data_IF_649043321615
#
_entry.id   IF_649043321615
#
_cell.length_a   1.000
_cell.length_b   1.000
_cell.length_c   1.000
_cell.angle_alpha   90.00
_cell.angle_beta   90.00
_cell.angle_gamma   90.00
#
_symmetry.space_group_name_H-M   'P 1'
#
loop_
_entity.id
_entity.type
_entity.pdbx_description
1 polymer ?
#
# COMPACT_ATOMS: atom_id res chain seq x y z
N UNK A 1 4.51 17.61 -12.80
CA UNK A 1 3.30 16.69 -11.58
C UNK A 1 2.82 18.18 -10.68
N UNK A 2 1.60 17.48 -10.25
CA UNK A 2 1.10 18.99 -9.44
C UNK A 2 1.29 18.79 -8.07
N UNK A 3 2.02 19.37 -7.24
CA UNK A 3 2.31 19.36 -5.59
C UNK A 3 1.10 18.73 -5.00
N UNK A 4 1.84 18.54 -3.94
CA UNK A 4 0.91 17.69 -2.34
C UNK A 4 -0.42 18.97 -2.16
N UNK A 5 0.24 20.08 -2.28
CA UNK A 5 -0.61 21.50 -1.49
C UNK A 5 -1.96 21.36 -2.82
N UNK A 6 -1.40 21.71 -4.34
CA UNK A 6 -2.57 21.54 -5.23
C UNK A 6 -3.51 20.66 -5.24
N UNK A 7 -2.87 19.41 -4.79
CA UNK A 7 -3.66 17.96 -4.79
C UNK A 7 -4.55 18.16 -3.67
N UNK A 8 -4.39 18.51 -2.64
CA UNK A 8 -4.98 19.04 -1.40
C UNK A 8 -6.06 19.63 -1.63
N UNK A 9 -6.17 20.70 -2.24
CA UNK A 9 -7.00 21.56 -2.71
C UNK A 9 -8.51 20.76 -3.25
N UNK A 10 -8.14 19.91 -3.69
CA UNK A 10 -9.12 18.92 -4.39
C UNK A 10 -9.38 17.67 -3.78
N UNK A 11 -8.73 16.57 -3.12
CA UNK A 11 -8.72 15.61 -2.64
C UNK A 11 -8.68 16.15 -1.06
N UNK A 12 -9.20 15.57 0.25
CA UNK A 12 -8.37 15.58 1.22
C UNK A 12 -7.93 14.25 1.64
N UNK A 13 -7.64 13.88 3.25
CA UNK A 13 -6.91 12.47 3.89
C UNK A 13 -7.02 12.03 4.58
N UNK A 14 -8.49 12.40 4.91
CA UNK A 14 -9.45 11.62 6.21
C UNK A 14 -10.50 10.67 5.57
N UNK A 15 -10.08 9.41 6.38
CA UNK A 15 -11.04 8.37 6.11
C UNK A 15 -12.80 8.51 6.26
N UNK A 16 -13.18 8.00 5.15
CA UNK A 16 -14.65 8.24 5.02
C UNK A 16 -15.24 7.66 6.42
N UNK A 17 -14.82 6.67 7.03
CA UNK A 17 -16.17 5.84 7.96
C UNK A 17 -17.21 5.15 6.72
N UNK A 18 -17.54 5.10 5.74
CA UNK A 18 -17.85 4.81 4.84
C UNK A 18 -17.69 3.92 3.72
N UNK A 19 -18.55 3.28 2.73
CA UNK A 19 -18.04 2.76 1.64
C UNK A 19 -17.54 3.17 0.68
N UNK A 20 -16.19 2.64 0.25
CA UNK A 20 -15.72 3.63 -0.71
C UNK A 20 -16.35 3.66 -2.36
N UNK A 21 -17.72 3.60 -2.69
CA UNK A 21 -18.57 3.88 -3.46
C UNK A 21 -19.49 4.90 -3.04
N UNK A 22 -19.97 4.86 -1.90
CA UNK A 22 -20.92 5.84 -1.23
C UNK A 22 -20.56 7.50 -1.70
N UNK A 23 -21.93 7.95 -2.28
CA UNK A 23 -22.19 9.60 -3.08
C UNK A 23 -22.19 10.21 -1.80
N UNK A 24 -21.03 11.04 -1.11
CA UNK A 24 -20.96 11.52 -0.05
C UNK A 24 -19.60 12.40 -0.13
N UNK A 25 -18.87 13.26 0.26
CA UNK A 25 -17.93 14.33 0.34
C UNK A 25 -17.98 14.93 1.54
N UNK A 26 -16.68 15.23 1.86
CA UNK A 26 -15.96 15.83 3.15
C UNK A 26 -16.38 17.30 2.77
N UNK A 27 -17.40 17.60 3.91
CA UNK A 27 -17.24 19.58 3.83
C UNK A 27 -15.90 20.17 4.63
N UNK A 28 -15.74 21.50 3.57
CA UNK A 28 -14.71 22.13 4.38
C UNK A 28 -15.21 23.45 5.48
N UNK A 29 -14.47 23.99 6.19
CA UNK A 29 -14.53 25.04 6.40
C UNK A 29 -14.42 26.81 5.54
N UNK A 30 -15.74 27.37 5.19
CA UNK A 30 -15.32 28.62 4.69
C UNK A 30 -14.15 29.23 4.49
N UNK A 31 -13.22 28.73 5.96
CA UNK A 31 -11.66 29.76 5.60
C UNK A 31 -10.70 28.85 4.57
N UNK A 32 -11.08 27.97 4.71
CA UNK A 32 -9.83 26.95 3.44
C UNK A 32 -10.14 27.44 1.81
N UNK A 33 -8.49 27.63 1.55
CA UNK A 33 -8.56 28.52 -0.03
C UNK A 33 -9.12 27.16 -0.97
N UNK A 34 -9.84 26.96 -0.72
CA UNK A 34 -10.47 25.77 -1.96
C UNK A 34 -12.00 25.09 -1.88
N UNK A 35 -12.19 24.44 -2.18
CA UNK A 35 -13.85 23.75 -2.65
C UNK A 35 -14.45 23.74 -1.41
N UNK A 36 -15.54 23.43 -0.70
CA UNK A 36 -16.19 23.79 0.09
C UNK A 36 -16.53 22.23 0.41
N UNK A 37 -16.69 20.99 -0.72
CA UNK A 37 -16.71 20.01 -0.54
C UNK A 37 -15.84 19.24 -1.56
N UNK A 38 -15.34 18.22 -1.32
CA UNK A 38 -14.34 17.58 -1.48
C UNK A 38 -14.19 15.66 -1.40
N UNK A 39 -13.69 15.26 -2.11
CA UNK A 39 -13.78 13.80 -1.79
C UNK A 39 -12.85 13.57 -0.46
N UNK A 40 -13.26 12.38 0.92
CA UNK A 40 -12.54 12.65 1.60
C UNK A 40 -11.01 12.18 1.80
N UNK A 41 -10.54 10.82 0.97
CA UNK A 41 -9.17 10.86 0.03
C UNK A 41 -9.19 9.95 -0.75
N UNK A 42 -7.83 10.05 -1.48
CA UNK A 42 -8.15 9.13 -3.09
C UNK A 42 -8.45 7.96 -2.84
N UNK A 43 -8.30 7.19 -2.11
CA UNK A 43 -8.76 5.54 -2.04
C UNK A 43 -9.90 5.45 -2.28
N UNK A 44 -11.07 6.02 -1.68
CA UNK A 44 -12.72 5.75 -2.36
C UNK A 44 -12.40 6.59 -3.76
N UNK A 45 -13.88 6.13 -4.68
CA UNK A 45 -14.11 6.25 -5.58
C UNK A 45 -14.09 7.34 -6.00
N UNK A 46 -15.22 8.34 -5.65
CA UNK A 46 -14.77 9.96 -5.58
C UNK A 46 -13.38 10.55 -5.47
N UNK A 47 -12.84 10.25 -4.98
CA UNK A 47 -10.99 11.13 -4.73
C UNK A 47 -10.42 10.17 -5.98
N UNK A 48 -11.11 8.63 -6.56
CA UNK A 48 -9.68 8.04 -7.12
C UNK A 48 -10.57 8.86 -8.92
N UNK A 49 -11.64 9.38 -8.68
CA UNK A 49 -12.21 9.82 -9.93
C UNK A 49 -11.52 11.20 -10.18
N UNK A 50 -11.60 12.25 -9.02
CA UNK A 50 -11.19 13.65 -9.09
C UNK A 50 -9.16 13.60 -9.31
N UNK A 51 -8.55 12.75 -8.95
CA UNK A 51 -7.00 12.77 -9.11
C UNK A 51 -6.56 12.09 -10.39
N UNK A 52 -7.86 11.39 -11.17
CA UNK A 52 -8.19 11.29 -12.64
C UNK A 52 -8.03 12.36 -13.30
N UNK A 53 -8.81 12.96 -12.86
CA UNK A 53 -9.23 14.54 -13.61
C UNK A 53 -8.09 15.23 -13.69
N UNK A 54 -7.64 15.28 -12.47
CA UNK A 54 -6.18 16.33 -11.99
C UNK A 54 -4.87 16.03 -12.89
N UNK A 55 -4.85 14.95 -13.45
CA UNK A 55 -3.34 14.27 -14.47
C UNK A 55 -3.62 15.06 -15.57
N UNK A 56 -2.51 15.81 -16.10
CA UNK A 56 -2.48 16.69 -17.09
C UNK A 56 -3.55 17.08 -17.93
N UNK A 57 -4.57 18.09 -17.19
CA UNK A 57 -6.04 18.28 -17.55
C UNK A 57 -6.31 18.65 -19.18
N UNK A 58 -4.81 19.19 -19.54
CA UNK A 58 -4.76 19.62 -20.58
C UNK A 58 -4.25 19.07 -21.71
N UNK A 59 -3.85 17.46 -21.78
CA UNK A 59 -3.61 16.86 -22.38
C UNK A 59 -4.42 15.98 -23.41
N UNK A 60 -3.97 15.53 -24.08
CA UNK A 60 -5.55 14.66 -24.80
C UNK A 60 -5.50 13.29 -24.25
N UNK A 61 -6.66 12.80 -24.23
CA UNK A 61 -6.76 11.20 -23.61
C UNK A 61 -5.51 10.18 -23.83
N UNK A 62 -5.65 10.14 -24.76
CA UNK A 62 -4.28 9.06 -25.18
C UNK A 62 -2.83 9.52 -24.60
N UNK A 63 -2.64 10.81 -24.96
CA UNK A 63 -1.44 11.25 -23.56
C UNK A 63 -1.69 10.92 -22.34
N UNK A 64 -2.50 11.28 -21.76
CA UNK A 64 -2.65 11.15 -20.14
C UNK A 64 -2.85 9.56 -19.91
N UNK A 65 -3.21 8.62 -21.17
CA UNK A 65 -2.99 7.22 -20.71
C UNK A 65 -2.01 7.16 -21.11
N UNK A 66 -1.25 7.09 -22.06
CA UNK A 66 0.05 7.00 -22.26
C UNK A 66 0.91 7.08 -21.31
N UNK A 67 1.25 8.22 -20.71
CA UNK A 67 1.94 8.88 -19.54
C UNK A 67 1.68 7.87 -18.28
N UNK A 68 0.12 7.90 -17.92
CA UNK A 68 -0.35 6.92 -16.35
C UNK A 68 0.24 5.27 -16.54
N UNK A 69 0.74 4.85 -18.29
CA UNK A 69 1.20 3.70 -18.12
C UNK A 69 2.17 3.85 -17.94
N UNK A 70 3.11 4.55 -18.51
CA UNK A 70 4.66 4.86 -18.30
C UNK A 70 4.82 5.07 -17.04
N UNK A 71 4.14 5.34 -16.23
CA UNK A 71 4.59 5.63 -14.84
C UNK A 71 4.64 4.25 -14.26
N UNK A 72 3.43 3.88 -14.41
CA UNK A 72 3.00 2.57 -14.00
C UNK A 72 4.40 1.69 -14.08
N UNK A 73 4.77 1.48 -15.48
CA UNK A 73 6.19 0.58 -16.01
C UNK A 73 7.23 0.63 -15.56
N UNK A 74 7.22 1.79 -14.77
CA UNK A 74 8.28 2.51 -14.21
C UNK A 74 8.67 2.03 -12.56
N UNK A 75 7.27 1.94 -12.49
CA UNK A 75 7.30 1.30 -10.84
C UNK A 75 7.27 0.18 -10.96
N UNK A 76 7.43 -0.74 -11.86
CA UNK A 76 6.98 -2.22 -12.05
C UNK A 76 8.52 -2.81 -12.73
N UNK A 77 9.64 -1.47 -13.11
CA UNK A 77 11.23 -1.84 -13.66
C UNK A 77 11.51 -1.84 -14.67
N UNK A 78 10.15 -1.41 -15.70
CA UNK A 78 10.12 -1.18 -17.63
C UNK A 78 11.40 0.08 -17.47
N UNK A 79 12.11 -0.46 -18.46
CA UNK A 79 12.86 0.91 -18.86
C UNK A 79 12.64 1.04 -20.48
N UNK A 80 13.14 2.57 -20.44
CA UNK A 80 13.13 3.66 -21.71
C UNK A 80 13.60 2.58 -23.18
N UNK A 81 14.61 1.56 -22.69
CA UNK A 81 15.44 0.61 -23.39
C UNK A 81 14.85 -0.54 -23.87
N UNK A 82 13.38 -0.78 -22.92
CA UNK A 82 12.58 -2.13 -23.53
C UNK A 82 11.56 -1.51 -24.45
N UNK A 83 11.10 -2.51 -25.45
CA UNK A 83 10.57 -2.25 -26.48
C UNK A 83 9.12 -1.79 -25.92
N UNK A 84 8.86 -0.96 -26.69
CA UNK A 84 7.92 0.01 -26.35
C UNK A 84 6.30 -0.83 -26.11
N UNK A 85 6.29 -2.18 -26.16
CA UNK A 85 4.87 -2.86 -26.69
C UNK A 85 4.67 -3.97 -25.52
N UNK A 86 6.76 -3.98 -24.90
CA UNK A 86 6.31 -5.69 -23.97
C UNK A 86 6.00 -5.36 -22.81
N UNK A 87 5.90 -4.37 -21.72
CA UNK A 87 6.20 -4.31 -19.90
C UNK A 87 5.52 -3.50 -19.64
N UNK A 88 4.66 -2.56 -20.57
CA UNK A 88 3.75 -1.67 -19.74
C UNK A 88 2.38 -2.43 -19.23
N UNK A 89 1.68 -2.13 -18.28
CA UNK A 89 0.86 -2.20 -17.80
C UNK A 89 -0.52 -2.62 -18.92
N UNK A 90 -1.15 -3.26 -19.44
CA UNK A 90 -2.08 -4.13 -20.72
C UNK A 90 -3.33 -3.17 -20.23
N UNK A 91 -3.69 -2.27 -21.49
CA UNK A 91 -4.91 -1.71 -20.98
C UNK A 91 -6.32 -2.38 -21.68
N UNK A 92 -7.13 -3.25 -20.61
CA UNK A 92 -8.13 -3.72 -21.32
C UNK A 92 -9.49 -3.07 -21.44
N UNK A 93 -9.74 -2.89 -23.20
CA UNK A 93 -10.32 -1.55 -23.55
C UNK A 93 -11.82 -2.40 -23.12
N UNK A 94 -12.19 -3.89 -23.13
CA UNK A 94 -13.29 -4.14 -23.34
C UNK A 94 -13.76 -4.26 -21.45
N UNK A 95 -12.99 -4.21 -20.78
CA UNK A 95 -13.10 -3.92 -18.99
C UNK A 95 -13.45 -2.90 -18.99
N UNK A 96 -12.73 -2.00 -19.23
CA UNK A 96 -13.18 -0.14 -19.62
C UNK A 96 -14.27 0.07 -20.20
N UNK A 97 -14.78 -0.34 -21.08
CA UNK A 97 -16.50 -0.26 -21.26
C UNK A 97 -17.26 -0.62 -20.58
N UNK A 98 -16.93 -1.97 -20.58
CA UNK A 98 -18.10 -2.74 -18.85
C UNK A 98 -18.19 -1.79 -18.17
N UNK A 99 -17.02 -1.51 -17.34
CA UNK A 99 -16.91 -0.62 -16.24
C UNK A 99 -17.63 0.39 -16.36
N UNK A 100 -17.47 1.72 -17.24
CA UNK A 100 -18.20 2.58 -17.50
C UNK A 100 -19.81 1.73 -17.93
N UNK A 101 -20.25 1.04 -18.23
CA UNK A 101 -21.60 0.85 -18.57
C UNK A 101 -22.41 0.59 -17.35
N UNK A 102 -21.55 -0.06 -16.60
CA UNK A 102 -22.11 -0.76 -14.98
C UNK A 102 -22.24 0.34 -14.12
N UNK A 103 -21.04 1.20 -14.74
CA UNK A 103 -20.44 2.45 -12.97
C UNK A 103 -21.58 3.28 -13.15
N UNK A 104 -23.02 3.44 -13.20
CA UNK A 104 -23.76 4.53 -11.99
C UNK A 104 -23.25 5.50 -11.26
N UNK A 105 -22.81 4.31 -9.94
CA UNK A 105 -22.81 5.27 -9.15
C UNK A 105 -21.29 6.01 -9.18
N UNK A 106 -20.03 5.64 -9.79
CA UNK A 106 -19.10 6.13 -10.35
C UNK A 106 -19.70 7.55 -11.50
N UNK A 107 -20.77 7.75 -12.42
CA UNK A 107 -20.82 8.51 -12.91
C UNK A 107 -21.99 9.51 -12.14
N UNK A 108 -22.65 9.57 -11.11
CA UNK A 108 -23.24 10.40 -10.25
C UNK A 108 -22.12 10.63 -9.25
N UNK A 109 -21.26 10.22 -8.97
CA UNK A 109 -19.81 11.17 -8.37
C UNK A 109 -19.30 11.72 -9.02
N UNK A 110 -19.04 11.68 -10.63
CA UNK A 110 -18.70 12.57 -11.26
C UNK A 110 -19.72 14.01 -11.34
N UNK A 111 -20.69 13.92 -11.58
CA UNK A 111 -21.43 14.98 -11.43
C UNK A 111 -22.06 15.81 -10.41
N UNK A 112 -21.86 14.85 -9.42
CA UNK A 112 -21.83 15.75 -7.88
C UNK A 112 -20.74 16.26 -7.72
N UNK A 113 -19.35 16.14 -8.34
CA UNK A 113 -18.05 16.76 -7.82
C UNK A 113 -17.73 17.83 -8.85
N UNK A 114 -18.36 17.83 -9.76
CA UNK A 114 -19.20 19.16 -10.87
C UNK A 114 -19.82 20.48 -10.22
N UNK A 115 -21.12 19.34 -9.56
CA UNK A 115 -22.00 20.26 -8.83
C UNK A 115 -21.32 21.21 -7.64
N UNK A 116 -20.34 20.53 -6.91
CA UNK A 116 -19.46 21.00 -6.13
C UNK A 116 -18.34 22.12 -6.34
N UNK A 117 -18.49 22.29 -7.96
CA UNK A 117 -17.33 22.69 -8.40
C UNK A 117 -15.93 22.03 -8.41
N UNK A 118 -15.74 21.34 -7.88
CA UNK A 118 -14.66 20.43 -7.36
C UNK A 118 -13.43 19.80 -8.25
N UNK A 119 -14.72 19.42 -9.39
CA UNK A 119 -13.39 18.98 -10.67
C UNK A 119 -13.14 19.95 -11.47
N UNK A 120 -11.54 20.00 -11.97
CA UNK A 120 -11.03 20.78 -12.54
C UNK A 120 -12.06 20.80 -14.39
N UNK A 121 -12.23 21.89 -14.68
CA UNK A 121 -12.91 22.72 -15.91
C UNK A 121 -11.74 22.17 -17.38
N UNK A 122 -11.69 21.37 -17.86
CA UNK A 122 -11.32 21.26 -19.30
C UNK A 122 -11.11 22.57 -20.26
N UNK A 123 -10.43 22.98 -21.08
CA UNK A 123 -10.07 24.34 -21.99
C UNK A 123 -11.46 24.18 -22.86
N UNK A 124 -12.10 22.68 -23.13
CA UNK A 124 -13.00 22.89 -24.07
C UNK A 124 -14.41 23.40 -23.47
N UNK A 125 -14.57 23.82 -22.13
CA UNK A 125 -15.66 23.96 -21.27
C UNK A 125 -15.74 25.01 -21.58
N UNK A 126 -14.46 26.47 -21.84
CA UNK A 126 -14.48 27.66 -21.54
C UNK A 126 -15.33 28.27 -23.25
N UNK A 127 -15.15 27.78 -24.31
CA UNK A 127 -16.24 27.98 -25.88
C UNK A 127 -17.43 27.77 -25.87
N UNK A 128 -18.10 27.65 -25.20
CA UNK A 128 -19.78 27.51 -25.24
C UNK A 128 -20.68 28.65 -25.71
N UNK A 129 -20.51 29.05 -26.95
CA UNK A 129 -21.74 29.90 -27.19
C UNK A 129 -22.77 28.82 -26.93
N UNK A 130 -23.86 29.05 -26.34
CA UNK A 130 -25.28 28.04 -26.42
C UNK A 130 -26.53 29.12 -26.98
N UNK A 131 -26.30 28.74 -28.42
CA UNK A 131 -27.33 28.57 -29.19
C UNK A 131 -28.82 28.29 -29.00
N UNK A 132 -29.37 29.49 -28.72
CA UNK A 132 -30.74 29.56 -28.09
C UNK A 132 -31.73 28.77 -28.89
N UNK A 133 -31.62 28.72 -30.44
CA UNK A 133 -32.30 29.00 -31.44
C UNK A 133 -31.98 27.48 -32.05
N UNK A 134 -31.90 26.37 -31.28
CA UNK A 134 -32.27 24.96 -31.98
C UNK A 134 -32.82 24.41 -31.26
N UNK A 135 -34.31 23.81 -31.82
CA UNK A 135 -35.64 22.77 -31.55
C UNK A 135 -35.10 21.29 -31.22
N UNK A 136 -33.81 21.21 -31.25
CA UNK A 136 -33.55 19.63 -30.86
C UNK A 136 -32.64 19.93 -29.48
N UNK A 137 -34.06 18.86 -28.56
CA UNK A 137 -33.48 18.91 -26.83
C UNK A 137 -32.25 17.60 -26.91
N UNK A 138 -30.92 18.34 -27.20
CA UNK A 138 -29.62 17.54 -26.61
C UNK A 138 -29.44 17.45 -25.67
N UNK A 139 -29.64 16.24 -24.83
CA UNK A 139 -28.93 15.14 -23.85
C UNK A 139 -27.55 15.87 -23.42
N UNK A 140 -27.02 17.15 -22.66
CA UNK A 140 -26.02 17.73 -22.46
C UNK A 140 -24.98 16.80 -21.47
N UNK A 141 -23.83 16.25 -21.75
CA UNK A 141 -23.21 15.53 -21.15
C UNK A 141 -21.95 16.55 -20.85
N UNK A 142 -21.32 17.04 -19.43
CA UNK A 142 -20.37 17.78 -19.55
C UNK A 142 -19.03 17.10 -19.46
N UNK A 143 -18.08 17.74 -20.52
CA UNK A 143 -17.17 16.66 -21.20
C UNK A 143 -15.86 16.83 -19.78
N UNK A 144 -15.89 17.87 -19.10
CA UNK A 144 -14.83 17.28 -17.90
C UNK A 144 -15.41 16.23 -17.41
N UNK A 145 -16.50 15.89 -16.79
CA UNK A 145 -16.86 14.58 -16.17
C UNK A 145 -16.88 13.26 -17.08
N UNK A 146 -17.17 13.42 -18.42
CA UNK A 146 -16.81 12.22 -18.82
C UNK A 146 -15.17 12.24 -19.63
N UNK A 147 -14.40 13.04 -19.57
CA UNK A 147 -13.05 12.87 -19.86
C UNK A 147 -12.37 12.24 -18.35
N UNK A 148 -12.76 12.49 -17.42
CA UNK A 148 -12.26 12.07 -16.27
C UNK A 148 -12.86 11.13 -15.58
N UNK A 149 -14.30 10.58 -16.12
CA UNK A 149 -14.78 9.39 -15.91
C UNK A 149 -14.17 8.25 -17.05
N UNK A 150 -13.84 8.69 -17.98
CA UNK A 150 -13.04 7.85 -18.93
C UNK A 150 -11.71 7.23 -18.83
N UNK A 151 -11.12 8.03 -17.77
CA UNK A 151 -9.52 8.27 -17.67
C UNK A 151 -9.71 7.07 -16.58
N UNK A 152 -10.42 7.53 -15.32
CA UNK A 152 -10.79 6.55 -14.23
C UNK A 152 -11.29 5.23 -14.81
N UNK A 153 -11.86 4.92 -15.53
CA UNK A 153 -12.80 3.76 -16.09
C UNK A 153 -11.04 2.90 -16.63
N UNK A 154 -10.46 3.50 -17.58
CA UNK A 154 -9.24 3.15 -17.93
C UNK A 154 -8.03 2.71 -17.13
N UNK A 155 -8.18 3.56 -15.89
CA UNK A 155 -7.07 2.96 -15.23
C UNK A 155 -7.41 2.16 -14.35
N UNK A 156 -8.81 1.92 -14.25
CA UNK A 156 -9.51 0.71 -12.96
C UNK A 156 -9.11 -0.72 -14.18
N UNK A 157 -8.92 -0.68 -15.36
CA UNK A 157 -8.87 -1.29 -16.68
C UNK A 157 -7.44 -1.68 -17.48
N UNK A 158 -6.46 -1.62 -16.06
CA UNK A 158 -5.02 -1.82 -16.78
C UNK A 158 -4.38 -3.05 -15.66
N UNK A 159 -4.15 -4.06 -16.60
CA UNK A 159 -3.65 -5.37 -15.96
C UNK A 159 -2.53 -5.23 -15.76
N UNK A 160 -2.11 -6.30 -14.49
CA UNK A 160 -1.16 -6.41 -13.96
C UNK A 160 -0.88 -7.74 -13.33
N UNK A 161 0.39 -7.94 -13.35
CA UNK A 161 0.61 -9.20 -12.67
C UNK A 161 0.72 -8.99 -11.20
N UNK A 162 0.74 -10.39 -10.32
CA UNK A 162 0.94 -10.12 -8.65
C UNK A 162 2.35 -9.92 -8.06
N UNK A 163 3.32 -9.99 -9.48
CA UNK A 163 4.41 -9.87 -9.47
C UNK A 163 4.93 -8.30 -9.53
N UNK A 164 4.14 -8.10 -10.58
CA UNK A 164 4.25 -6.28 -10.70
C UNK A 164 3.40 -5.39 -9.85
N UNK A 165 2.67 -6.34 -9.32
CA UNK A 165 2.19 -4.86 -8.21
C UNK A 165 3.11 -4.99 -6.66
N UNK A 166 3.73 -6.23 -6.70
CA UNK A 166 4.46 -6.13 -5.69
C UNK A 166 5.53 -6.03 -5.79
N UNK A 167 5.91 -5.49 -7.55
CA UNK A 167 7.33 -4.44 -7.81
C UNK A 167 7.03 -3.16 -7.36
N UNK A 168 5.94 -2.55 -7.83
CA UNK A 168 5.76 -1.23 -7.14
C UNK A 168 5.66 -0.95 -5.95
N UNK A 169 4.88 -2.13 -5.29
CA UNK A 169 4.50 -1.85 -3.65
C UNK A 169 6.62 -1.61 -2.98
N UNK A 170 7.57 -2.11 -3.95
CA UNK A 170 8.93 -2.43 -3.33
C UNK A 170 9.79 -1.26 -3.66
N UNK A 171 8.96 -0.41 -4.87
CA UNK A 171 9.45 0.54 -5.30
C UNK A 171 8.79 1.90 -4.11
N UNK A 172 7.99 1.65 -3.55
CA UNK A 172 7.55 2.64 -2.70
C UNK A 172 8.31 2.36 -1.01
N UNK A 173 8.08 0.92 -1.14
CA UNK A 173 9.00 0.65 0.05
C UNK A 173 10.74 1.12 -0.15
N UNK A 174 11.12 1.39 -1.12
CA UNK A 174 12.38 1.54 -1.73
C UNK A 174 12.05 3.20 -1.80
N UNK A 175 10.96 4.16 -1.17
CA UNK A 175 11.51 5.38 -1.32
C UNK A 175 11.57 6.15 -2.50
N UNK A 176 10.90 5.41 -3.51
CA UNK A 176 10.21 5.63 -4.59
C UNK A 176 11.24 5.39 -5.86
N UNK A 177 12.38 4.50 -5.71
CA UNK A 177 13.39 3.97 -6.43
C UNK A 177 12.91 2.58 -6.38
N UNK A 178 12.75 2.30 -8.04
CA UNK A 178 12.57 1.01 -8.75
C UNK A 178 13.70 -0.24 -8.52
N UNK A 179 13.60 -1.27 -7.45
CA UNK A 179 14.49 -2.36 -6.99
C UNK A 179 15.21 -2.91 -8.47
N UNK A 180 14.66 -3.26 -9.19
CA UNK A 180 15.12 -3.25 -10.55
C UNK A 180 15.82 -2.58 -11.46
N UNK A 181 15.30 -1.47 -11.82
CA UNK A 181 15.78 -0.66 -12.99
C UNK A 181 16.76 0.80 -12.43
N UNK A 182 16.71 0.82 -10.98
CA UNK A 182 17.30 1.78 -9.84
C UNK A 182 16.81 3.04 -10.18
N UNK A 183 16.04 3.14 -11.43
CA UNK A 183 15.43 4.49 -11.70
C UNK A 183 14.89 4.87 -9.95
N UNK A 184 14.77 6.45 -10.32
CA UNK A 184 14.08 7.11 -9.06
C UNK A 184 12.73 8.02 -9.97
N UNK A 185 11.43 6.80 -9.80
CA UNK A 185 10.12 6.97 -9.96
C UNK A 185 9.74 8.14 -9.25
N UNK A 186 9.53 8.18 -7.82
CA UNK A 186 8.85 8.55 -6.88
C UNK A 186 9.71 9.50 -6.20
N UNK A 187 9.48 11.20 -6.26
CA UNK A 187 10.45 11.63 -4.73
C UNK A 187 9.98 11.24 -3.38
N UNK A 188 10.90 10.79 -2.55
CA UNK A 188 10.84 10.32 -1.01
C UNK A 188 9.52 11.35 -0.75
N UNK A 189 9.49 13.03 -0.83
CA UNK A 189 8.41 13.51 -0.66
C UNK A 189 6.71 13.03 -0.76
N UNK A 190 7.08 12.56 -2.15
CA UNK A 190 5.57 11.86 -2.74
C UNK A 190 5.29 10.21 -1.88
N UNK A 191 6.48 9.42 -2.21
CA UNK A 191 6.35 8.38 -0.96
C UNK A 191 6.04 8.68 0.49
N UNK A 192 6.29 9.41 1.25
CA UNK A 192 5.97 10.06 2.57
C UNK A 192 4.74 10.38 2.61
N UNK A 193 3.98 11.28 1.41
CA UNK A 193 2.68 11.53 1.86
C UNK A 193 1.64 10.44 1.20
N UNK A 194 2.14 9.65 0.25
CA UNK A 194 1.14 8.57 -0.13
C UNK A 194 0.91 7.45 1.33
N UNK A 195 2.41 6.92 2.49
CA UNK A 195 2.12 5.67 2.55
C UNK A 195 0.80 5.89 4.34
N UNK A 196 1.02 7.31 4.47
CA UNK A 196 -0.16 7.31 5.31
C UNK A 196 -1.45 7.57 4.97
N UNK A 197 -1.61 7.79 3.92
CA UNK A 197 -3.25 7.54 3.17
C UNK A 197 -3.06 6.79 2.68
N UNK A 198 -2.38 5.59 2.31
CA UNK A 198 -2.40 4.20 2.06
C UNK A 198 -2.86 3.28 3.34
N UNK A 199 -2.12 3.97 4.70
CA UNK A 199 -2.33 3.21 5.85
C UNK A 199 -3.82 3.53 7.01
N UNK A 200 -4.54 5.24 6.30
CA UNK A 200 -5.79 5.02 7.29
C UNK A 200 -6.64 5.25 6.25
N UNK A 201 -6.79 4.46 5.04
CA UNK A 201 -7.72 4.29 3.71
C UNK A 201 -7.42 3.08 2.62
N UNK A 202 -6.47 2.70 2.71
CA UNK A 202 -6.03 1.62 1.90
C UNK A 202 -7.37 0.20 1.96
N UNK A 203 -7.47 -0.12 3.36
CA UNK A 203 -8.27 -1.26 3.51
C UNK A 203 -9.34 -0.70 3.53
N UNK A 204 -10.31 0.12 2.87
CA UNK A 204 -11.49 0.41 2.88
C UNK A 204 -11.79 1.00 4.55
N UNK A 205 -13.16 0.15 4.79
CA UNK A 205 -13.94 0.83 6.33
C UNK A 205 -12.97 -0.11 7.26
N UNK A 206 -12.11 -1.16 6.60
CA UNK A 206 -11.31 -2.24 7.98
C UNK A 206 -9.81 -1.78 8.27
N UNK A 207 -9.28 -0.06 7.44
CA UNK A 207 -8.05 0.21 7.65
C UNK A 207 -7.84 0.51 8.78
N UNK A 208 -8.75 0.65 9.85
CA UNK A 208 -7.93 1.29 11.14
C UNK A 208 -7.81 -0.15 11.91
N UNK A 209 -8.87 -1.44 12.14
CA UNK A 209 -8.66 -2.91 12.20
C UNK A 209 -7.29 -3.20 11.46
N UNK A 210 -7.27 -3.54 10.16
CA UNK A 210 -6.42 -3.53 9.63
C UNK A 210 -5.04 -3.42 10.09
N UNK A 211 -4.78 -1.97 10.49
CA UNK A 211 -3.70 -1.51 11.05
C UNK A 211 -3.40 -1.62 12.32
N UNK A 212 -4.35 -1.77 13.04
CA UNK A 212 -3.87 -2.49 14.59
C UNK A 212 -3.53 -4.20 14.67
N UNK A 213 -3.78 -4.54 13.68
CA UNK A 213 -3.45 -6.21 13.51
C UNK A 213 -2.19 -6.01 12.54
N UNK A 214 -2.11 -5.24 11.76
CA UNK A 214 -0.68 -5.44 10.59
C UNK A 214 0.18 -4.77 10.81
N UNK A 215 -0.32 -3.33 10.87
CA UNK A 215 0.81 -2.29 11.26
C UNK A 215 1.37 -1.72 10.32
N UNK A 216 1.05 -2.03 8.77
CA UNK A 216 1.99 -1.66 7.37
C UNK A 216 0.59 -1.29 6.67
N UNK A 217 1.05 -0.19 5.99
CA UNK A 217 0.40 0.64 4.74
C UNK A 217 0.21 -0.33 3.51
N UNK A 218 -0.75 -0.39 3.43
CA UNK A 218 -1.65 -1.27 1.96
C UNK A 218 -3.00 -0.66 1.59
N UNK A 219 -3.15 -1.68 0.69
CA UNK A 219 -4.12 -1.31 -0.63
C UNK A 219 -4.90 -2.73 -1.04
N UNK A 220 -6.03 -2.51 -0.80
CA UNK A 220 -7.03 -3.66 -1.18
C UNK A 220 -7.39 -3.02 -2.52
N UNK A 221 -8.08 -3.98 -3.66
CA UNK A 221 -8.55 -3.94 -4.65
C UNK A 221 -9.84 -5.17 -4.53
N UNK A 222 -10.91 -4.75 -4.68
CA UNK A 222 -12.20 -5.28 -5.35
C UNK A 222 -11.75 -6.64 -6.20
N UNK A 223 -10.99 -6.61 -6.69
CA UNK A 223 -10.48 -7.95 -7.50
C UNK A 223 -9.84 -9.19 -6.65
N UNK A 224 -9.35 -8.83 -5.10
CA UNK A 224 -8.83 -9.82 -4.57
C UNK A 224 -7.84 -9.46 -4.38
N UNK A 225 -6.85 -8.41 -4.84
CA UNK A 225 -5.40 -8.24 -4.73
C UNK A 225 -5.46 -7.44 -2.95
N UNK A 226 -4.45 -7.58 -2.57
CA UNK A 226 -3.87 -7.08 -1.56
C UNK A 226 -2.01 -6.73 -1.56
N UNK A 227 -2.30 -5.29 -2.40
CA UNK A 227 -0.60 -4.74 -1.85
C UNK A 227 -0.61 -4.14 -0.21
N UNK A 228 0.61 -4.80 0.20
CA UNK A 228 1.67 -3.98 0.98
C UNK A 228 2.36 -3.86 1.15
N UNK A 229 3.02 -3.07 2.11
CA UNK A 229 4.30 -2.15 2.20
C UNK A 229 4.85 -1.85 3.31
N UNK A 230 5.76 -3.10 3.42
CA UNK A 230 7.05 -3.12 4.57
C UNK A 230 7.98 -2.37 4.10
N UNK A 231 8.43 -0.46 4.81
CA UNK A 231 8.98 -0.16 4.26
C UNK A 231 10.48 0.05 4.88
N UNK A 232 11.24 0.18 3.59
CA UNK A 232 12.87 -0.09 4.02
C UNK A 232 13.46 -1.59 4.11
N UNK A 233 11.93 -2.51 3.52
CA UNK A 233 12.12 -4.29 3.24
C UNK A 233 11.96 -4.70 2.02
N UNK A 234 10.84 -4.31 2.04
CA UNK A 234 10.18 -5.27 0.53
C UNK A 234 8.50 -4.70 0.43
N UNK A 235 8.11 -5.33 -1.02
CA UNK A 235 6.69 -4.58 -1.48
C UNK A 235 6.22 -6.18 -1.61
N UNK A 236 5.01 -6.40 -1.19
CA UNK A 236 4.09 -7.61 -1.29
C UNK A 236 2.98 -7.50 -1.87
N UNK A 237 2.37 -8.72 -3.08
CA UNK A 237 0.92 -8.69 -3.31
C UNK A 237 0.66 -9.87 -3.24
N UNK A 238 -0.77 -10.29 -2.86
CA UNK A 238 -1.17 -11.41 -1.95
C UNK A 238 -2.77 -10.82 -3.16
N UNK A 239 -2.74 -12.06 -3.77
CA UNK A 239 -3.40 -12.17 -5.07
C UNK A 239 -5.04 -13.81 -4.68
N UNK A 240 -5.98 -13.07 -4.22
CA UNK A 240 -7.03 -14.33 -3.84
C UNK A 240 -8.72 -13.49 -3.66
N UNK A 241 -9.07 -13.99 -4.53
CA UNK A 241 -10.10 -13.46 -5.01
C UNK A 241 -11.78 -13.35 -3.84
N UNK A 242 -11.69 -14.37 -3.28
CA UNK A 242 -12.74 -13.91 -2.31
C UNK A 242 -12.76 -12.74 -1.19
N UNK A 243 -13.26 -12.08 -1.19
CA UNK A 243 -13.67 -10.90 -0.30
C UNK A 243 -14.80 -10.93 0.88
N UNK A 244 -14.75 -10.23 2.42
CA UNK A 244 -15.28 -10.20 2.63
C UNK A 244 -16.13 -8.83 3.00
N UNK A 245 -17.50 -9.00 3.82
CA UNK A 245 -18.29 -7.91 4.09
C UNK A 245 -17.98 -5.98 3.49
N UNK A 246 -16.71 -5.96 3.38
CA UNK A 246 -15.61 -4.75 3.53
C UNK A 246 -15.46 -4.34 2.58
N UNK A 247 -14.99 -5.60 1.32
CA UNK A 247 -14.24 -6.00 0.10
C UNK A 247 -12.96 -6.08 -0.13
N UNK A 248 -12.56 -6.57 1.24
CA UNK A 248 -10.96 -7.20 1.09
C UNK A 248 -10.75 -8.36 1.15
N UNK A 249 -9.99 -8.64 0.63
CA UNK A 249 -9.55 -10.42 0.51
C UNK A 249 -9.34 -11.01 1.89
N UNK A 250 -9.98 -12.06 1.87
CA UNK A 250 -10.33 -12.58 3.05
C UNK A 250 -8.80 -13.49 3.39
N UNK A 251 -8.05 -14.26 2.63
CA UNK A 251 -6.81 -14.45 3.00
C UNK A 251 -5.68 -13.98 2.33
N UNK A 252 -6.25 -12.66 1.77
CA UNK A 252 -4.96 -11.48 2.01
C UNK A 252 -4.75 -11.02 3.35
N UNK A 253 -5.96 -10.98 4.08
CA UNK A 253 -6.09 -10.42 5.50
C UNK A 253 -5.45 -11.33 6.29
N UNK A 254 -5.42 -12.45 6.02
CA UNK A 254 -5.25 -13.85 6.80
C UNK A 254 -4.00 -14.23 6.97
N UNK A 255 -3.42 -14.03 5.17
CA UNK A 255 -1.76 -14.26 5.32
C UNK A 255 -1.15 -12.79 6.35
N UNK A 256 -1.53 -11.05 5.41
CA UNK A 256 -0.65 -10.12 6.31
C UNK A 256 -0.71 -10.58 7.96
N UNK A 257 -1.70 -11.30 8.52
CA UNK A 257 -1.85 -11.01 10.34
C UNK A 257 -1.08 -12.17 10.40
N UNK A 258 -0.67 -13.77 9.56
CA UNK A 258 0.66 -14.16 10.08
C UNK A 258 1.75 -13.56 9.52
N UNK A 259 2.47 -12.74 8.65
CA UNK A 259 3.43 -12.56 8.37
C UNK A 259 4.13 -11.65 9.90
N UNK A 260 2.93 -10.69 9.79
CA UNK A 260 3.40 -9.74 11.19
C UNK A 260 3.63 -10.32 12.15
N UNK A 261 2.78 -11.60 12.71
CA UNK A 261 2.85 -12.51 13.88
C UNK A 261 4.04 -13.01 13.81
N UNK A 262 4.28 -13.46 12.84
CA UNK A 262 6.01 -14.43 12.78
C UNK A 262 7.10 -13.18 12.59
N UNK A 263 7.10 -11.96 11.99
CA UNK A 263 7.69 -11.02 11.79
C UNK A 263 8.21 -9.66 12.24
N UNK A 264 8.72 -9.24 12.76
CA UNK A 264 9.19 -8.03 13.31
C UNK A 264 9.25 -6.46 12.14
N UNK A 265 7.68 -6.50 11.49
CA UNK A 265 7.26 -5.83 10.44
C UNK A 265 6.26 -4.79 10.61
N UNK A 266 5.61 -4.73 11.85
CA UNK A 266 4.51 -3.51 12.43
C UNK A 266 5.08 -2.35 12.53
N UNK A 267 4.66 -1.31 12.33
CA UNK A 267 5.19 0.00 12.17
C UNK A 267 5.74 0.01 13.61
N UNK A 268 5.23 -0.23 14.75
CA UNK A 268 5.78 -0.19 15.85
C UNK A 268 5.99 -1.40 16.62
N UNK A 269 6.64 -2.02 16.08
CA UNK A 269 7.69 -2.98 16.52
C UNK A 269 8.82 -2.47 17.27
N UNK A 270 9.56 -1.83 16.78
CA UNK A 270 10.40 -0.87 17.44
C UNK A 270 10.17 -0.18 19.12
N UNK A 271 8.74 -0.68 19.47
CA UNK A 271 8.37 -0.66 21.48
C UNK A 271 8.44 -1.60 21.63
N UNK A 272 8.70 -3.05 21.30
CA UNK A 272 8.68 -4.12 21.90
C UNK A 272 9.98 -4.69 21.95
N UNK A 273 10.20 -5.12 23.20
CA UNK A 273 11.73 -5.46 23.71
C UNK A 273 11.95 -6.79 23.82
N UNK A 274 10.58 -7.68 23.90
CA UNK A 274 10.65 -8.71 24.32
C UNK A 274 9.85 -9.77 23.44
N UNK A 275 10.18 -10.31 22.08
CA UNK A 275 9.20 -11.24 21.50
C UNK A 275 10.17 -12.18 20.55
N UNK A 276 8.89 -13.32 20.57
CA UNK A 276 9.75 -14.44 19.89
C UNK A 276 9.62 -14.08 18.16
N UNK A 277 9.63 -13.04 17.75
CA UNK A 277 9.17 -12.91 16.22
C UNK A 277 10.56 -12.46 15.82
N UNK A 278 10.82 -13.06 14.47
CA UNK A 278 12.08 -12.95 13.72
C UNK A 278 12.17 -11.30 12.99
N UNK A 279 13.20 -10.74 13.15
CA UNK A 279 13.38 -9.15 12.71
C UNK A 279 14.09 -9.45 11.37
N UNK A 280 13.43 -9.80 9.97
CA UNK A 280 13.84 -9.65 8.83
C UNK A 280 14.74 -8.85 8.08
N UNK A 281 15.04 -7.49 9.06
CA UNK A 281 15.86 -6.96 8.49
C UNK A 281 17.90 -7.24 9.14
N UNK A 282 17.72 -7.81 9.91
CA UNK A 282 19.13 -8.06 10.57
C UNK A 282 19.58 -9.52 9.84
N UNK A 283 20.81 -9.38 9.10
CA UNK A 283 21.34 -10.07 8.29
C UNK A 283 21.75 -11.53 8.89
N UNK A 284 21.39 -12.92 8.49
CA UNK A 284 21.32 -14.32 9.04
C UNK A 284 22.26 -14.20 10.08
N UNK A 285 23.94 -13.99 9.78
CA UNK A 285 24.93 -14.06 10.66
C UNK A 285 24.88 -13.11 12.03
N UNK A 286 23.98 -12.05 11.54
CA UNK A 286 24.34 -11.03 12.79
C UNK A 286 22.80 -11.51 13.86
N UNK A 287 21.86 -11.85 13.37
CA UNK A 287 21.05 -12.92 13.93
C UNK A 287 21.67 -14.31 14.53
N UNK A 288 22.00 -14.79 14.19
CA UNK A 288 23.01 -16.08 14.43
C UNK A 288 23.37 -15.91 15.77
N UNK A 289 24.46 -14.38 15.78
CA UNK A 289 25.19 -13.95 16.42
C UNK A 289 24.45 -13.50 18.18
N UNK A 290 23.14 -12.57 17.90
CA UNK A 290 22.55 -12.10 18.68
C UNK A 290 22.03 -13.46 19.32
N UNK A 291 20.94 -14.68 18.71
CA UNK A 291 20.73 -15.87 19.28
C UNK A 291 21.96 -16.43 20.33
N UNK A 292 23.37 -16.75 20.00
CA UNK A 292 24.09 -17.21 20.73
C UNK A 292 24.39 -16.27 21.90
N UNK A 293 24.54 -15.05 21.50
CA UNK A 293 24.98 -14.28 22.63
C UNK A 293 23.28 -14.23 24.12
N UNK A 294 22.31 -14.47 23.24
CA UNK A 294 21.03 -14.06 24.18
C UNK A 294 21.10 -15.25 25.35
N UNK A 295 21.61 -16.79 24.23
CA UNK A 295 20.93 -18.39 24.99
C UNK A 295 22.39 -18.01 26.23
N UNK A 296 23.76 -17.46 25.60
CA UNK A 296 24.56 -17.46 26.91
C UNK A 296 24.33 -16.44 28.35
N UNK A 297 23.90 -15.42 27.51
CA UNK A 297 23.71 -14.66 28.66
C UNK A 297 22.20 -15.04 29.59
N UNK A 298 21.26 -15.82 28.89
CA UNK A 298 20.05 -16.24 29.77
C UNK A 298 20.47 -17.95 30.19
N UNK A 299 21.67 -18.51 29.91
CA UNK A 299 22.22 -19.66 30.72
C UNK A 299 22.99 -19.19 31.84
N UNK A 300 23.69 -18.37 31.98
CA UNK A 300 24.68 -17.52 32.96
C UNK A 300 23.67 -16.94 33.78
N UNK A 301 22.36 -16.59 33.70
CA UNK A 301 21.40 -15.74 34.79
C UNK A 301 20.22 -16.38 34.53
N UNK A 302 20.46 -17.71 34.22
CA UNK A 302 19.31 -18.75 35.06
C UNK A 302 17.97 -18.45 34.40
N UNK A 303 17.97 -17.99 33.37
CA UNK A 303 16.63 -17.68 32.60
C UNK A 303 16.23 -18.67 31.95
N UNK A 304 15.46 -19.67 32.92
CA UNK A 304 14.95 -20.79 31.71
C UNK A 304 14.00 -20.15 30.19
N UNK A 305 12.79 -19.21 30.68
CA UNK A 305 12.09 -19.19 29.66
C UNK A 305 12.32 -18.25 28.35
N UNK A 306 13.87 -17.50 28.63
CA UNK A 306 14.64 -17.39 27.12
C UNK A 306 15.13 -18.26 26.05
N UNK A 307 15.37 -19.53 27.27
CA UNK A 307 15.95 -20.50 26.72
C UNK A 307 14.61 -21.60 25.94
N UNK A 308 13.53 -21.72 26.86
CA UNK A 308 12.29 -22.38 25.84
C UNK A 308 11.97 -21.41 24.74
N UNK A 309 12.12 -20.55 24.94
CA UNK A 309 11.54 -19.16 23.59
C UNK A 309 12.63 -19.69 22.30
N UNK A 310 14.13 -19.57 22.55
CA UNK A 310 14.88 -20.32 21.94
C UNK A 310 14.77 -21.14 20.93
N UNK A 311 14.66 -22.39 22.05
CA UNK A 311 14.36 -23.83 21.60
C UNK A 311 13.13 -23.81 20.65
N UNK A 312 11.51 -23.25 20.81
CA UNK A 312 10.69 -23.22 20.23
C UNK A 312 10.83 -22.80 19.07
N UNK A 313 12.10 -21.20 18.36
CA UNK A 313 12.21 -20.80 17.45
C UNK A 313 13.76 -21.71 16.74
N UNK A 314 13.64 -23.20 16.95
CA UNK A 314 14.55 -23.85 16.41
C UNK A 314 16.28 -23.53 16.58
N UNK A 315 16.46 -22.19 17.15
CA UNK A 315 18.04 -21.97 17.66
C UNK A 315 18.73 -23.41 18.18
N UNK A 316 20.26 -22.69 17.35
CA UNK A 316 20.77 -23.49 17.69
C UNK A 316 21.72 -23.02 19.32
N UNK A 317 21.72 -24.10 20.29
CA UNK A 317 22.24 -24.03 21.83
C UNK A 317 23.60 -24.53 22.07
N UNK A 318 24.07 -24.91 20.91
CA UNK A 318 25.70 -25.44 21.16
C UNK A 318 26.54 -24.61 20.18
N UNK A 319 26.18 -23.09 19.53
CA UNK A 319 26.93 -22.46 19.24
C UNK A 319 27.95 -21.54 20.36
N UNK A 320 29.10 -21.45 20.43
CA UNK A 320 29.58 -20.89 21.88
C UNK A 320 30.44 -19.39 21.03
N UNK A 321 30.67 -18.70 22.18
CA UNK A 321 30.86 -17.15 22.23
C UNK A 321 32.55 -17.18 21.14
N UNK A 322 32.83 -15.88 21.24
CA UNK A 322 34.35 -16.34 20.71
C UNK A 322 35.72 -16.83 21.51
N UNK A 323 35.33 -17.10 22.78
CA UNK A 323 36.24 -17.93 23.43
C UNK A 323 35.51 -19.34 23.26
N UNK A 324 34.46 -20.13 22.59
CA UNK A 324 34.11 -20.85 22.62
C UNK A 324 32.95 -21.44 23.32
N UNK A 325 33.05 -20.60 24.17
CA UNK A 325 32.37 -21.01 25.53
C UNK A 325 30.56 -21.03 25.24
N UNK A 326 29.92 -22.41 25.39
CA UNK A 326 28.74 -22.32 25.06
C UNK A 326 27.42 -22.22 25.90
N UNK A 327 26.50 -22.11 26.11
CA UNK A 327 25.29 -21.67 26.74
C UNK A 327 25.34 -22.79 28.26
N UNK A 328 25.88 -24.13 27.67
CA UNK A 328 25.83 -24.90 29.02
C UNK A 328 27.80 -25.04 30.04
N UNK A 329 28.18 -24.44 29.46
CA UNK A 329 29.81 -23.58 30.06
C UNK A 329 28.90 -22.64 30.94
N UNK A 330 28.29 -21.48 30.61
CA UNK A 330 28.19 -20.73 30.82
C UNK A 330 27.18 -21.26 31.97
N UNK A 331 26.05 -21.92 32.29
CA UNK A 331 25.37 -22.12 33.00
C UNK A 331 25.99 -23.05 34.45
N UNK A 332 26.51 -24.10 33.55
CA UNK A 332 27.72 -24.90 35.20
C UNK A 332 29.05 -23.84 35.07
N UNK A 333 29.73 -22.35 35.00
CA UNK A 333 30.45 -21.69 36.35
C UNK A 333 29.49 -21.11 36.75
N UNK A 334 28.39 -20.78 36.78
CA UNK A 334 27.40 -19.69 36.98
C UNK A 334 26.46 -20.82 38.16
N UNK A 335 27.01 -21.90 38.30
CA UNK A 335 26.10 -22.85 39.27
C UNK A 335 24.66 -23.05 38.81
N UNK A 336 24.17 -22.93 37.93
CA UNK A 336 22.36 -22.74 37.40
C UNK A 336 22.05 -24.07 37.23
N UNK A 337 21.95 -24.52 38.35
CA UNK A 337 21.74 -26.11 37.65
C UNK A 337 20.35 -26.59 37.09
N UNK A 338 19.45 -25.80 37.33
CA UNK A 338 18.01 -26.19 36.54
C UNK A 338 18.19 -25.88 35.10
N UNK A 339 19.28 -24.69 34.82
CA UNK A 339 19.24 -24.35 33.57
C UNK A 339 20.61 -25.59 32.74
N UNK A 340 21.20 -26.05 33.66
CA UNK A 340 22.60 -27.35 32.77
C UNK A 340 21.41 -28.71 32.58
N UNK A 341 20.30 -28.45 33.56
CA UNK A 341 19.64 -30.12 33.32
C UNK A 341 18.80 -29.40 32.28
N UNK A 342 18.07 -28.30 31.85
CA UNK A 342 17.42 -28.36 30.62
C UNK A 342 18.13 -28.04 29.56
N UNK A 343 19.31 -27.80 29.43
CA UNK A 343 20.22 -27.99 28.47
C UNK A 343 20.34 -28.99 27.64
N UNK A 344 20.92 -30.03 28.35
CA UNK A 344 21.05 -31.16 28.54
C UNK A 344 19.77 -32.37 28.16
N UNK A 345 18.67 -32.22 28.62
CA UNK A 345 17.38 -33.14 28.37
C UNK A 345 17.02 -32.14 26.42
N UNK A 346 17.71 -31.21 25.93
CA UNK A 346 17.60 -30.64 24.90
C UNK A 346 18.82 -30.83 24.33
N UNK A 347 19.68 -31.71 24.43
CA UNK A 347 21.08 -32.40 23.95
C UNK A 347 21.80 -31.46 23.50
N UNK A 348 22.10 -30.56 24.31
CA UNK A 348 22.99 -29.79 24.17
C UNK A 348 24.13 -30.34 24.62
N UNK A 349 25.65 -29.94 24.73
CA UNK A 349 26.75 -31.08 24.84
C UNK A 349 27.91 -30.02 25.33
#
# INVERSE_FOLDING_TARGET
>A
ALGLEEVSKHVGKEPSGRQFDDLTLLARSASSNGFSRVPFNPMVNAGAIMTAGLIDPDDSFTQRLRHIRQQFGRLIGWTADDSPSAEMPRFNKNMARQENFKGYNNIAMGYLLMATGSLPHTKTDLHRDIHPDEDEFDFYIEPAVTEALKLYFSICSLEMTATDVAMAAATLANSGVCPISQDRVLSQKTVRNCLPVLQSSGMYNASGTFFQQVGLPAKSGVGGGVLLIVPQLMGICIFSPRLDAQGNSVRGIEMSKRLTSKYLVHTFDGTMTDTDRLDPKLPIARWEANSCGEAIWAASNGNIRTLESLVSQQRDLQTGDYDIRTPLHLASAEGQFEVVKFLLDHGVK
#
